data_IF_422897195933
#
_entry.id   IF_422897195933
#
_cell.length_a   1.000
_cell.length_b   1.000
_cell.length_c   1.000
_cell.angle_alpha   90.00
_cell.angle_beta   90.00
_cell.angle_gamma   90.00
#
_symmetry.space_group_name_H-M   'P 1'
#
loop_
_entity.id
_entity.type
_entity.pdbx_description
1 polymer ?
#
# COMPACT_ATOMS: atom_id res chain seq x y z
N UNK A 1 -13.08 25.20 101.47
CA UNK A 1 -13.54 25.01 100.29
C UNK A 1 -12.99 25.66 99.11
N UNK A 2 -13.23 25.18 97.74
CA UNK A 2 -13.02 25.77 96.50
C UNK A 2 -11.86 25.23 95.71
N UNK A 3 -11.42 23.87 95.37
CA UNK A 3 -11.55 24.13 93.73
C UNK A 3 -11.03 24.78 93.20
N UNK A 4 -9.70 24.40 92.28
CA UNK A 4 -9.74 24.18 91.14
C UNK A 4 -9.09 25.33 90.07
N UNK A 5 -7.47 25.55 90.02
CA UNK A 5 -7.37 26.36 88.01
C UNK A 5 -7.14 25.57 86.83
N UNK A 6 -8.16 26.06 85.87
CA UNK A 6 -8.21 25.77 84.50
C UNK A 6 -7.99 24.52 84.17
N UNK A 7 -8.59 24.17 82.57
CA UNK A 7 -7.78 24.64 81.42
C UNK A 7 -9.13 25.42 80.64
N UNK A 8 -8.98 26.16 79.91
CA UNK A 8 -9.69 26.91 78.78
C UNK A 8 -8.84 27.23 77.29
N UNK A 9 -7.57 26.91 77.40
CA UNK A 9 -6.67 26.96 76.06
C UNK A 9 -6.62 25.62 75.16
N UNK A 10 -7.25 24.71 75.61
CA UNK A 10 -6.82 23.39 74.36
C UNK A 10 -8.09 23.08 73.63
N UNK A 11 -8.97 23.81 73.64
CA UNK A 11 -10.46 23.82 72.97
C UNK A 11 -9.92 24.29 71.18
N UNK A 12 -9.16 25.64 71.31
CA UNK A 12 -9.15 26.29 70.12
C UNK A 12 -8.00 25.73 69.36
N UNK A 13 -7.45 24.73 69.78
CA UNK A 13 -5.93 24.16 69.07
C UNK A 13 -6.76 22.98 68.19
N UNK A 14 -7.08 22.05 68.92
CA UNK A 14 -7.83 21.22 68.14
C UNK A 14 -8.99 21.44 66.99
N UNK A 15 -9.73 22.70 67.06
CA UNK A 15 -10.75 22.93 66.53
C UNK A 15 -9.54 23.05 64.83
N UNK A 16 -9.04 23.92 65.25
CA UNK A 16 -8.19 24.61 63.85
C UNK A 16 -7.01 23.73 63.67
N UNK A 17 -7.22 22.19 64.24
CA UNK A 17 -6.06 21.00 63.78
C UNK A 17 -7.31 20.03 62.59
N UNK A 18 -8.71 20.19 63.14
CA UNK A 18 -9.18 19.71 62.06
C UNK A 18 -9.49 20.43 61.52
N UNK A 19 -9.68 21.77 61.72
CA UNK A 19 -10.16 22.56 60.29
C UNK A 19 -9.26 22.07 59.01
N UNK A 20 -7.71 22.46 59.49
CA UNK A 20 -6.53 22.19 58.89
C UNK A 20 -6.72 20.99 58.15
N UNK A 21 -7.04 19.42 58.65
CA UNK A 21 -7.03 18.75 58.17
C UNK A 21 -8.31 18.26 57.07
N UNK A 22 -9.38 19.35 57.23
CA UNK A 22 -10.57 19.41 56.58
C UNK A 22 -10.31 20.35 55.28
N UNK A 23 -9.56 21.03 55.13
CA UNK A 23 -9.21 22.03 54.28
C UNK A 23 -8.53 21.10 53.46
N UNK A 24 -7.16 20.38 53.88
CA UNK A 24 -6.50 19.76 53.18
C UNK A 24 -6.91 18.27 52.77
N UNK A 25 -8.25 17.66 53.27
CA UNK A 25 -8.33 16.81 52.55
C UNK A 25 -9.44 16.96 51.33
N UNK A 26 -10.07 17.93 51.57
CA UNK A 26 -10.91 19.19 50.02
C UNK A 26 -9.65 19.77 48.76
N UNK A 27 -8.54 20.13 49.81
CA UNK A 27 -7.67 20.42 48.70
C UNK A 27 -7.16 19.17 48.01
N UNK A 28 -6.70 17.92 48.70
CA UNK A 28 -6.47 17.06 47.79
C UNK A 28 -7.36 16.25 46.84
N UNK A 29 -8.68 16.17 47.29
CA UNK A 29 -10.04 15.88 46.71
C UNK A 29 -10.17 16.80 45.00
N UNK A 30 -9.72 18.05 45.14
CA UNK A 30 -10.47 18.86 44.56
C UNK A 30 -9.15 18.77 43.28
N UNK A 31 -8.43 18.59 43.77
CA UNK A 31 -7.01 18.30 43.37
C UNK A 31 -6.83 16.86 42.41
N UNK A 32 -7.07 15.97 43.21
CA UNK A 32 -7.48 14.44 42.55
C UNK A 32 -8.75 14.71 41.45
N UNK A 33 -9.62 15.29 41.50
CA UNK A 33 -10.27 15.41 40.40
C UNK A 33 -10.16 16.73 39.41
N UNK A 34 -9.27 17.63 39.50
CA UNK A 34 -9.00 18.58 38.53
C UNK A 34 -7.48 17.73 37.64
N UNK A 35 -6.89 16.49 38.46
CA UNK A 35 -6.41 16.10 37.48
C UNK A 35 -6.68 14.81 36.84
N UNK A 36 -7.86 13.91 37.48
CA UNK A 36 -8.68 13.54 36.45
C UNK A 36 -9.45 14.15 35.40
N UNK A 37 -9.58 15.25 35.60
CA UNK A 37 -10.49 16.12 34.52
C UNK A 37 -9.38 16.27 33.63
N UNK A 38 -8.11 17.03 33.70
CA UNK A 38 -7.14 17.66 33.03
C UNK A 38 -6.03 16.11 32.33
N UNK A 39 -6.22 15.07 32.83
CA UNK A 39 -5.21 14.11 32.48
C UNK A 39 -5.25 13.51 30.89
N UNK A 40 -6.74 13.24 30.72
CA UNK A 40 -7.08 12.54 29.45
C UNK A 40 -6.31 14.01 28.45
N UNK A 41 -6.82 14.94 28.64
CA UNK A 41 -6.24 16.26 27.70
C UNK A 41 -4.95 16.66 27.62
N UNK A 42 -4.15 16.21 28.61
CA UNK A 42 -2.23 16.66 28.55
C UNK A 42 -1.82 14.89 27.84
N UNK A 43 -2.60 13.64 28.36
CA UNK A 43 -2.36 12.77 27.57
C UNK A 43 -2.10 12.98 26.13
N UNK A 44 -3.30 13.46 25.42
CA UNK A 44 -3.77 13.35 24.54
C UNK A 44 -2.87 13.96 23.59
N UNK A 45 -2.42 15.38 24.42
CA UNK A 45 -1.90 16.24 23.40
C UNK A 45 0.03 15.70 23.88
N UNK A 46 0.13 15.26 25.00
CA UNK A 46 1.65 14.06 24.50
C UNK A 46 1.93 13.28 23.51
N UNK A 47 0.66 12.62 23.64
CA UNK A 47 0.58 11.43 22.61
C UNK A 47 0.39 12.31 21.31
N UNK A 48 -0.30 13.37 20.78
CA UNK A 48 -0.11 14.29 19.69
C UNK A 48 1.14 14.46 19.16
N UNK A 49 2.26 15.18 20.68
CA UNK A 49 3.14 15.82 20.02
C UNK A 49 4.41 14.78 20.13
N UNK A 50 4.42 13.46 20.48
CA UNK A 50 5.40 11.99 20.11
C UNK A 50 4.80 11.77 19.00
N UNK A 51 3.63 12.10 18.18
CA UNK A 51 3.32 10.85 17.00
C UNK A 51 4.05 12.22 15.62
N UNK A 52 4.01 13.47 16.44
CA UNK A 52 5.05 14.25 14.97
C UNK A 52 5.85 13.18 14.03
N UNK A 53 6.04 13.20 13.05
CA UNK A 53 7.35 12.60 12.01
C UNK A 53 8.52 13.58 12.12
N UNK A 54 9.28 13.96 13.49
CA UNK A 54 10.18 14.49 13.26
C UNK A 54 11.01 14.05 14.01
N UNK A 55 12.91 13.74 13.77
CA UNK A 55 13.54 13.58 14.48
C UNK A 55 13.87 13.31 15.74
N UNK A 56 13.48 12.64 16.62
CA UNK A 56 13.58 12.60 18.27
C UNK A 56 12.36 12.15 18.86
N UNK A 57 11.30 12.15 17.91
CA UNK A 57 10.35 11.35 18.23
C UNK A 57 10.46 9.74 18.44
N UNK A 58 9.47 8.90 18.94
CA UNK A 58 9.65 7.43 18.89
C UNK A 58 8.73 6.71 18.42
N UNK A 59 8.16 7.38 17.56
CA UNK A 59 7.14 6.99 16.55
C UNK A 59 7.47 7.51 15.30
N UNK A 60 8.65 8.16 14.90
CA UNK A 60 9.20 8.64 13.71
C UNK A 60 10.43 7.55 13.62
N UNK A 61 10.94 7.35 14.50
CA UNK A 61 12.16 6.26 14.03
C UNK A 61 11.60 4.97 13.88
N UNK A 62 10.38 4.32 14.52
CA UNK A 62 9.52 3.26 14.11
C UNK A 62 8.92 3.48 12.48
N UNK A 63 8.68 4.38 12.20
CA UNK A 63 7.69 4.50 10.54
C UNK A 63 8.84 4.58 10.23
N UNK A 64 10.28 5.53 10.13
CA UNK A 64 11.59 5.95 9.10
C UNK A 64 11.85 4.00 9.10
N UNK A 65 11.99 3.26 9.93
CA UNK A 65 12.90 1.91 9.92
C UNK A 65 11.80 1.47 10.67
N UNK A 66 10.70 0.12 9.87
CA UNK A 66 9.71 -0.51 10.70
C UNK A 66 10.89 -1.85 11.53
N UNK A 67 10.19 -2.04 12.63
CA UNK A 67 10.79 -2.84 13.90
C UNK A 67 10.45 -4.32 13.85
N UNK A 68 9.41 -4.32 13.20
CA UNK A 68 9.00 -5.66 12.96
C UNK A 68 8.93 -6.41 11.63
N UNK A 69 9.60 -8.01 11.86
CA UNK A 69 9.25 -8.84 10.56
C UNK A 69 8.10 -8.66 9.60
N UNK A 70 8.40 -8.34 8.36
CA UNK A 70 7.49 -8.49 7.40
C UNK A 70 7.48 -9.24 6.63
N UNK A 71 6.78 -10.36 6.40
CA UNK A 71 6.49 -11.61 5.66
C UNK A 71 6.08 -11.22 4.24
N UNK A 72 6.60 -11.77 3.19
CA UNK A 72 5.86 -12.09 1.60
C UNK A 72 5.96 -13.38 1.16
N UNK A 73 4.91 -14.33 1.51
CA UNK A 73 5.18 -15.28 0.63
C UNK A 73 4.04 -15.06 -0.76
N UNK A 74 5.12 -15.93 -1.69
CA UNK A 74 4.47 -15.91 -3.20
C UNK A 74 4.09 -17.11 -3.36
N UNK A 75 2.97 -17.69 -3.65
CA UNK A 75 2.49 -18.54 -4.58
C UNK A 75 2.15 -18.42 -5.86
N UNK A 76 2.39 -19.57 -6.91
CA UNK A 76 2.79 -19.42 -8.33
C UNK A 76 1.81 -20.81 -8.69
N UNK A 77 1.10 -20.66 -9.91
CA UNK A 77 0.68 -21.30 -10.45
C UNK A 77 0.44 -21.99 -11.46
N UNK A 78 1.18 -23.27 -11.50
CA UNK A 78 1.82 -24.03 -12.52
C UNK A 78 0.72 -25.18 -13.34
N UNK A 79 0.88 -24.63 -14.94
CA UNK A 79 0.13 -25.51 -15.79
C UNK A 79 0.70 -27.33 -15.87
N UNK A 80 -0.41 -27.53 -15.87
CA UNK A 80 -0.35 -28.93 -15.86
C UNK A 80 -0.32 -30.05 -16.92
N UNK A 81 -0.97 -29.37 -18.06
CA UNK A 81 -1.62 -29.85 -19.32
C UNK A 81 -1.30 -28.74 -20.13
N UNK A 82 -0.10 -28.35 -20.74
CA UNK A 82 0.64 -27.15 -21.05
C UNK A 82 0.06 -27.48 -23.02
N UNK A 83 0.44 -29.06 -23.75
CA UNK A 83 0.27 -29.52 -24.70
C UNK A 83 -1.49 -28.84 -24.62
N UNK A 84 -1.92 -29.45 -24.24
CA UNK A 84 -3.89 -29.08 -24.57
C UNK A 84 -4.29 -27.83 -24.37
N UNK A 85 -3.46 -26.70 -23.79
CA UNK A 85 -3.84 -25.66 -23.56
C UNK A 85 -2.58 -24.91 -25.10
N UNK A 86 -1.97 -24.76 -25.41
CA UNK A 86 -1.28 -24.44 -26.81
C UNK A 86 -1.90 -24.84 -28.02
N UNK A 87 -2.76 -26.48 -27.74
CA UNK A 87 -3.68 -26.58 -29.13
C UNK A 87 -5.48 -25.68 -28.90
N UNK A 88 -5.37 -25.17 -28.06
CA UNK A 88 -6.61 -24.75 -27.86
C UNK A 88 -7.61 -25.80 -27.59
N UNK A 89 -7.30 -27.20 -27.35
CA UNK A 89 -8.37 -28.31 -27.16
C UNK A 89 -8.81 -28.68 -25.68
N UNK A 90 -7.87 -28.04 -24.47
CA UNK A 90 -8.62 -27.97 -23.32
C UNK A 90 -8.13 -26.45 -22.60
N UNK A 91 -8.96 -26.26 -21.21
CA UNK A 91 -9.15 -25.67 -20.58
C UNK A 91 -7.68 -25.88 -19.42
N UNK A 92 -6.80 -24.87 -18.82
CA UNK A 92 -5.49 -25.09 -18.26
C UNK A 92 -6.42 -25.32 -17.14
N UNK A 93 -5.56 -26.42 -16.58
CA UNK A 93 -5.32 -26.57 -15.18
C UNK A 93 -4.49 -26.64 -14.33
N UNK A 94 -4.54 -25.47 -13.12
CA UNK A 94 -3.51 -25.19 -12.63
C UNK A 94 -3.29 -25.95 -10.99
N UNK A 95 -2.27 -26.13 -10.70
CA UNK A 95 -1.74 -26.05 -9.41
C UNK A 95 -1.19 -25.47 -8.94
N UNK A 96 -1.12 -25.33 -7.41
CA UNK A 96 -0.38 -23.91 -6.30
C UNK A 96 0.93 -24.43 -6.01
N UNK A 97 1.69 -23.85 -6.10
CA UNK A 97 2.79 -24.30 -6.14
C UNK A 97 3.39 -23.12 -5.02
N UNK A 98 4.08 -23.48 -4.07
CA UNK A 98 4.69 -22.65 -2.76
C UNK A 98 4.39 -22.67 -1.57
N UNK A 99 3.97 -22.49 0.01
CA UNK A 99 4.44 -20.62 -0.33
C UNK A 99 6.03 -20.63 0.00
N UNK A 100 6.44 -19.36 -1.38
CA UNK A 100 8.17 -19.29 -1.44
C UNK A 100 8.47 -17.85 -0.35
N UNK A 101 8.74 -17.80 0.49
CA UNK A 101 8.98 -16.87 1.83
C UNK A 101 9.82 -15.97 1.28
N UNK A 102 9.20 -14.61 2.04
CA UNK A 102 10.57 -13.80 1.98
C UNK A 102 10.53 -12.88 2.83
N UNK A 103 11.43 -12.22 3.77
CA UNK A 103 11.34 -11.58 4.96
C UNK A 103 11.75 -10.42 3.99
N UNK A 104 10.97 -9.27 4.00
CA UNK A 104 10.76 -7.95 3.92
C UNK A 104 11.41 -6.82 4.78
N UNK A 105 12.16 -5.97 4.42
CA UNK A 105 11.96 -4.44 5.29
C UNK A 105 12.07 -3.38 4.38
N UNK A 106 11.27 -2.00 5.35
CA UNK A 106 11.29 -1.37 4.56
C UNK A 106 11.87 0.03 5.41
N UNK A 107 12.50 0.05 4.48
CA UNK A 107 13.35 2.17 4.84
C UNK A 107 12.83 3.16 4.26
N UNK A 108 12.51 3.97 5.01
CA UNK A 108 12.03 5.79 4.11
C UNK A 108 13.59 6.20 4.05
N UNK A 109 14.00 7.22 3.34
CA UNK A 109 15.17 7.31 3.04
C UNK A 109 14.98 9.09 2.17
N UNK A 110 15.30 9.90 2.19
CA UNK A 110 15.34 10.86 1.37
C UNK A 110 14.54 12.06 1.68
N UNK A 111 14.62 11.65 3.09
CA UNK A 111 13.28 13.13 4.05
C UNK A 111 13.78 14.32 3.94
N UNK A 112 12.35 14.82 3.32
CA UNK A 112 12.49 16.37 3.44
C UNK A 112 11.14 16.65 3.93
N UNK A 113 11.01 17.97 4.51
CA UNK A 113 10.43 18.40 5.48
C UNK A 113 9.61 19.93 4.42
N UNK A 114 8.67 19.70 4.17
CA UNK A 114 8.12 21.09 3.69
C UNK A 114 7.28 22.28 4.55
N UNK A 115 7.57 23.27 4.48
CA UNK A 115 6.71 24.34 5.13
C UNK A 115 5.03 24.67 5.17
N UNK A 116 4.52 23.66 4.67
CA UNK A 116 3.14 23.11 4.01
C UNK A 116 2.99 22.31 5.61
N UNK A 117 3.52 21.83 6.01
CA UNK A 117 3.21 20.77 6.96
C UNK A 117 3.68 19.34 6.27
N UNK A 118 3.87 18.96 4.95
CA UNK A 118 3.99 17.23 4.73
C UNK A 118 6.00 17.39 5.06
N UNK A 119 5.62 15.97 4.65
CA UNK A 119 6.96 15.23 5.01
C UNK A 119 7.01 14.57 3.61
N UNK A 120 7.97 14.71 2.39
CA UNK A 120 8.38 13.89 1.49
C UNK A 120 9.59 12.93 1.57
N UNK A 121 9.06 11.60 1.08
CA UNK A 121 10.02 10.62 1.39
C UNK A 121 10.31 9.64 0.31
N UNK A 122 11.18 8.43 0.23
CA UNK A 122 11.19 7.61 -1.05
C UNK A 122 10.69 5.86 0.07
N UNK A 123 10.45 5.09 -0.12
CA UNK A 123 10.65 3.71 0.57
C UNK A 123 10.97 2.80 -0.34
N UNK A 124 12.10 2.14 0.53
CA UNK A 124 13.23 1.40 -0.03
C UNK A 124 13.11 -0.54 0.10
N UNK A 125 12.61 -1.05 -0.21
CA UNK A 125 11.95 -2.34 0.20
C UNK A 125 13.41 -3.74 -0.26
N UNK A 126 13.69 -4.08 1.01
CA UNK A 126 14.60 -5.21 0.68
C UNK A 126 13.70 -6.81 1.11
N UNK A 127 14.63 -7.79 -0.16
CA UNK A 127 13.99 -9.25 0.01
C UNK A 127 14.75 -9.76 0.81
N UNK A 128 14.33 -10.62 1.63
CA UNK A 128 15.59 -11.46 2.08
C UNK A 128 15.17 -13.28 2.65
N UNK A 129 15.37 -13.93 1.10
CA UNK A 129 14.67 -15.23 1.23
C UNK A 129 14.95 -16.10 2.77
N UNK A 130 13.51 -17.02 3.21
CA UNK A 130 13.50 -17.60 4.65
C UNK A 130 13.17 -18.71 4.10
N UNK A 131 14.32 -19.69 3.82
CA UNK A 131 14.51 -21.25 3.47
C UNK A 131 13.83 -21.89 4.55
N UNK A 132 13.30 -21.78 5.84
CA UNK A 132 12.66 -22.45 7.07
C UNK A 132 11.21 -22.09 6.83
N UNK A 133 10.62 -21.06 5.98
CA UNK A 133 9.48 -20.66 5.69
C UNK A 133 8.52 -20.57 4.56
N UNK A 134 9.41 -22.17 3.61
CA UNK A 134 8.99 -22.01 2.06
C UNK A 134 9.12 -23.46 1.96
N UNK A 135 8.27 -23.76 1.15
CA UNK A 135 7.81 -25.00 0.99
C UNK A 135 8.05 -25.60 -0.70
N UNK A 136 9.33 -25.64 -0.93
CA UNK A 136 10.21 -26.06 -2.31
C UNK A 136 11.44 -25.51 -2.60
N UNK A 137 11.73 -25.73 -3.58
CA UNK A 137 13.31 -25.09 -3.69
C UNK A 137 13.14 -23.59 -5.06
N UNK A 138 13.99 -22.60 -4.92
CA UNK A 138 13.91 -21.61 -5.97
C UNK A 138 14.06 -22.52 -6.92
N UNK A 139 14.47 -23.36 -7.56
CA UNK A 139 15.23 -24.05 -8.44
C UNK A 139 14.00 -24.80 -9.19
N UNK A 140 13.05 -24.89 -8.42
CA UNK A 140 11.83 -25.69 -9.02
C UNK A 140 11.10 -25.23 -10.28
N UNK A 141 10.54 -25.28 -11.53
CA UNK A 141 10.94 -25.51 -12.51
C UNK A 141 8.75 -25.16 -12.99
N UNK A 142 8.63 -24.02 -12.77
CA UNK A 142 6.80 -23.92 -13.33
C UNK A 142 6.66 -23.60 -14.43
N UNK A 143 5.59 -24.05 -15.06
CA UNK A 143 5.30 -23.73 -16.17
C UNK A 143 3.95 -22.46 -16.08
N UNK A 144 3.86 -21.25 -16.64
CA UNK A 144 3.44 -20.53 -16.83
C UNK A 144 3.14 -19.72 -17.62
N UNK A 145 2.27 -19.07 -18.25
CA UNK A 145 2.28 -17.58 -19.00
C UNK A 145 3.35 -17.36 -19.42
N UNK A 146 3.45 -16.69 -20.88
CA UNK A 146 4.63 -16.05 -21.11
C UNK A 146 4.07 -14.45 -21.11
N UNK A 147 4.44 -14.03 -20.18
CA UNK A 147 3.95 -12.47 -19.60
C UNK A 147 4.24 -11.23 -21.02
N UNK A 148 5.40 -11.84 -20.89
CA UNK A 148 6.15 -10.63 -21.98
C UNK A 148 5.56 -10.40 -23.67
N UNK A 149 5.79 -11.87 -23.83
CA UNK A 149 4.55 -11.82 -25.24
C UNK A 149 3.44 -11.27 -25.27
N UNK A 150 2.55 -12.08 -24.14
CA UNK A 150 1.13 -11.76 -23.70
C UNK A 150 0.81 -10.26 -24.05
N UNK A 151 1.59 -9.71 -22.90
CA UNK A 151 1.78 -8.40 -22.33
C UNK A 151 1.96 -7.67 -24.11
N UNK A 152 3.04 -7.26 -24.56
CA UNK A 152 2.99 -7.64 -26.30
C UNK A 152 1.76 -7.42 -26.80
N UNK A 153 1.10 -8.87 -26.80
CA UNK A 153 0.23 -8.98 -27.90
C UNK A 153 -1.19 -8.42 -27.52
N UNK A 154 -1.26 -8.17 -26.07
CA UNK A 154 -2.67 -7.13 -25.75
C UNK A 154 -2.23 -5.53 -26.01
N UNK A 155 -0.97 -5.11 -25.52
CA UNK A 155 -0.90 -3.80 -25.71
C UNK A 155 -1.37 -3.66 -27.72
N UNK A 156 -0.94 -4.50 -28.72
CA UNK A 156 -1.06 -4.14 -29.60
C UNK A 156 -2.91 -4.11 -29.96
N UNK A 157 -3.40 -4.44 -29.40
CA UNK A 157 -5.24 -4.45 -29.45
C UNK A 157 -5.75 -3.09 -28.59
N UNK A 158 -4.83 -3.04 -27.75
CA UNK A 158 -5.60 -2.20 -26.87
C UNK A 158 -5.07 -0.37 -26.49
N UNK A 159 -3.63 -0.41 -26.96
CA UNK A 159 -2.70 0.51 -26.86
C UNK A 159 -1.53 0.20 -25.43
N UNK A 160 -0.95 0.98 -25.58
CA UNK A 160 -0.56 1.89 -24.08
C UNK A 160 -1.06 2.79 -23.63
N UNK A 161 -2.05 3.08 -22.62
CA UNK A 161 -1.92 4.61 -22.27
C UNK A 161 -1.38 4.75 -20.70
N UNK A 162 0.07 5.37 -21.58
CA UNK A 162 0.56 6.14 -21.03
C UNK A 162 0.80 7.41 -20.11
N UNK A 163 0.58 7.03 -18.75
CA UNK A 163 0.81 8.49 -18.08
C UNK A 163 1.99 9.54 -18.40
N UNK A 164 1.73 10.10 -19.58
CA UNK A 164 2.53 11.28 -19.97
C UNK A 164 2.66 12.16 -18.31
N UNK A 165 4.03 12.63 -18.08
CA UNK A 165 4.33 13.14 -17.15
C UNK A 165 4.69 14.40 -17.45
N UNK A 166 3.46 15.33 -18.04
CA UNK A 166 3.90 16.70 -18.72
C UNK A 166 3.54 17.72 -17.59
N UNK A 167 3.72 18.43 -17.30
CA UNK A 167 2.94 19.20 -16.40
C UNK A 167 2.48 20.78 -16.76
N UNK A 168 2.67 20.98 -18.61
CA UNK A 168 2.36 21.90 -19.39
C UNK A 168 1.44 21.75 -20.70
N UNK A 169 0.64 20.81 -20.59
CA UNK A 169 -0.84 20.43 -21.19
C UNK A 169 -1.99 21.81 -20.79
N UNK A 170 -2.26 22.79 -21.56
CA UNK A 170 -2.92 23.72 -21.76
C UNK A 170 -4.36 23.32 -21.93
N UNK A 171 -5.05 23.76 -21.30
CA UNK A 171 -6.31 23.40 -21.73
C UNK A 171 -6.93 23.50 -23.47
N UNK A 172 -7.17 22.42 -24.11
CA UNK A 172 -8.25 22.40 -24.94
C UNK A 172 -8.44 21.24 -25.26
N UNK A 173 -9.47 20.58 -25.88
CA UNK A 173 -10.29 19.76 -26.75
C UNK A 173 -10.50 18.18 -26.42
N UNK A 174 -12.16 17.89 -26.18
CA UNK A 174 -12.33 16.77 -26.01
C UNK A 174 -12.06 16.15 -27.08
N UNK A 175 -11.29 15.78 -28.29
CA UNK A 175 -11.38 14.93 -29.47
C UNK A 175 -9.36 14.56 -29.34
N UNK A 176 -8.80 14.44 -28.71
CA UNK A 176 -7.68 14.06 -28.92
C UNK A 176 -7.44 12.84 -28.58
N UNK A 177 -8.03 11.72 -29.25
CA UNK A 177 -7.61 10.28 -29.59
C UNK A 177 -6.19 9.83 -29.69
N UNK A 178 -5.45 9.80 -28.39
CA UNK A 178 -4.12 9.64 -28.29
C UNK A 178 -3.50 8.55 -29.05
N UNK A 179 -3.34 8.54 -30.70
CA UNK A 179 -2.72 7.48 -31.20
C UNK A 179 -1.43 7.28 -30.58
N UNK A 180 -1.37 6.44 -29.68
CA UNK A 180 0.38 5.56 -29.32
C UNK A 180 0.87 4.87 -30.27
N UNK A 181 1.67 5.17 -30.25
CA UNK A 181 2.62 4.14 -31.25
C UNK A 181 2.92 2.91 -31.43
N UNK A 182 2.14 2.38 -30.04
CA UNK A 182 1.65 1.06 -29.47
C UNK A 182 0.73 0.28 -30.34
N UNK A 183 -0.46 1.59 -31.11
CA UNK A 183 -2.05 1.25 -31.51
C UNK A 183 -1.66 1.16 -33.44
N UNK A 184 -0.07 1.51 -33.69
CA UNK A 184 -0.10 1.86 -35.25
C UNK A 184 0.37 0.50 -36.26
N UNK A 185 -0.32 0.37 -37.13
CA UNK A 185 0.28 -0.97 -38.03
C UNK A 185 1.60 -1.43 -37.82
N UNK A 186 2.28 -0.31 -37.86
CA UNK A 186 3.46 -0.94 -38.12
C UNK A 186 4.12 -1.74 -36.86
N UNK A 187 3.45 -0.73 -35.80
CA UNK A 187 4.00 -1.65 -34.36
C UNK A 187 3.23 -2.96 -34.14
N UNK A 188 2.31 -3.06 -34.94
CA UNK A 188 1.09 -4.79 -34.53
C UNK A 188 1.80 -5.42 -35.88
N UNK A 189 2.55 -5.10 -36.92
CA UNK A 189 3.23 -5.79 -37.92
C UNK A 189 4.88 -6.60 -37.00
N UNK A 190 5.74 -5.42 -36.78
CA UNK A 190 6.73 -5.57 -36.36
C UNK A 190 6.55 -6.75 -34.81
N UNK A 191 5.46 -6.77 -33.92
CA UNK A 191 5.22 -7.40 -32.89
C UNK A 191 4.80 -8.82 -33.61
N UNK A 192 3.84 -9.19 -34.49
CA UNK A 192 3.89 -10.41 -35.23
C UNK A 192 5.02 -11.05 -35.81
N UNK A 193 5.83 -10.10 -36.05
CA UNK A 193 6.65 -10.90 -36.85
C UNK A 193 7.15 -11.44 -35.79
N UNK A 194 8.01 -10.36 -34.61
CA UNK A 194 8.70 -10.92 -33.68
C UNK A 194 7.93 -12.74 -32.78
N UNK A 195 7.05 -12.49 -32.67
CA UNK A 195 6.07 -13.45 -32.42
C UNK A 195 6.17 -14.66 -33.26
N UNK A 196 6.39 -14.66 -34.70
CA UNK A 196 6.66 -15.60 -35.09
C UNK A 196 7.56 -15.79 -35.73
N UNK A 197 8.77 -15.24 -35.58
CA UNK A 197 10.72 -15.46 -36.12
C UNK A 197 11.22 -16.06 -34.75
N UNK A 198 10.90 -15.24 -33.51
CA UNK A 198 11.19 -15.58 -32.16
C UNK A 198 10.88 -16.80 -31.64
N UNK A 199 11.76 -18.44 -31.20
CA UNK A 199 11.67 -18.95 -30.35
C UNK A 199 10.39 -19.35 -29.23
N UNK A 200 9.66 -17.94 -28.84
CA UNK A 200 8.68 -17.78 -28.02
C UNK A 200 7.32 -18.60 -27.99
N UNK A 201 7.16 -19.10 -26.96
CA UNK A 201 6.04 -19.69 -27.02
C UNK A 201 5.06 -19.26 -25.84
N UNK A 202 3.75 -19.25 -26.03
CA UNK A 202 2.66 -19.12 -25.17
C UNK A 202 2.92 -19.18 -23.47
N UNK A 203 3.36 -20.50 -23.18
CA UNK A 203 3.50 -20.72 -22.24
C UNK A 203 5.37 -20.92 -21.80
N UNK A 204 5.71 -20.91 -20.79
CA UNK A 204 7.22 -20.73 -20.88
C UNK A 204 7.43 -21.98 -19.65
N UNK A 205 8.42 -22.47 -19.15
CA UNK A 205 8.77 -22.95 -18.08
C UNK A 205 10.23 -22.74 -17.52
N UNK A 206 10.05 -22.21 -16.50
CA UNK A 206 11.13 -21.00 -15.72
C UNK A 206 10.96 -21.61 -14.09
N UNK A 207 12.18 -21.25 -13.72
CA UNK A 207 12.88 -21.46 -11.97
C UNK A 207 11.87 -20.85 -11.45
N UNK A 208 11.50 -20.58 -10.37
CA UNK A 208 10.54 -19.90 -9.54
C UNK A 208 11.76 -18.76 -8.94
N UNK A 209 13.21 -18.50 -9.15
CA UNK A 209 14.42 -17.49 -8.75
C UNK A 209 14.27 -16.39 -9.89
N UNK A 210 13.93 -17.18 -11.17
CA UNK A 210 13.73 -16.34 -12.45
C UNK A 210 12.64 -15.77 -12.77
N UNK A 211 11.49 -16.40 -12.26
CA UNK A 211 9.74 -15.74 -12.58
C UNK A 211 9.84 -14.61 -10.95
N UNK A 212 10.56 -14.83 -10.05
CA UNK A 212 10.36 -13.96 -9.04
C UNK A 212 11.54 -12.77 -9.04
N UNK A 213 12.49 -12.82 -8.58
CA UNK A 213 13.81 -11.71 -8.28
C UNK A 213 14.93 -11.62 -9.45
N UNK A 214 14.91 -12.75 -9.54
CA UNK A 214 16.47 -13.13 -10.51
C UNK A 214 16.32 -12.37 -12.55
N UNK A 215 15.06 -12.83 -12.52
CA UNK A 215 14.36 -12.27 -13.97
C UNK A 215 14.67 -13.59 -15.03
N UNK A 216 14.07 -14.01 -16.27
CA UNK A 216 14.59 -15.08 -17.37
C UNK A 216 15.04 -13.92 -18.04
N UNK A 217 15.95 -14.31 -19.17
CA UNK A 217 15.80 -13.57 -20.73
C UNK A 217 14.92 -14.06 -21.70
N UNK A 218 13.93 -13.37 -22.20
CA UNK A 218 13.05 -13.60 -22.88
C UNK A 218 13.11 -13.71 -24.62
N UNK A 219 12.96 -14.63 -25.84
CA UNK A 219 13.74 -14.58 -26.57
C UNK A 219 12.85 -13.04 -27.36
N UNK A 220 11.67 -12.87 -27.34
CA UNK A 220 10.59 -11.91 -27.86
C UNK A 220 11.38 -10.74 -27.14
N UNK A 221 11.50 -10.12 -25.85
CA UNK A 221 12.26 -9.48 -25.27
C UNK A 221 13.35 -8.99 -25.79
N UNK A 222 14.38 -9.73 -26.63
CA UNK A 222 15.55 -10.28 -26.67
C UNK A 222 15.45 -9.28 -28.04
N UNK A 223 14.48 -9.97 -28.79
CA UNK A 223 14.05 -9.54 -30.32
C UNK A 223 13.95 -8.15 -30.68
N UNK A 224 13.08 -7.62 -29.39
CA UNK A 224 12.29 -6.56 -29.30
C UNK A 224 13.62 -5.46 -29.05
N UNK A 225 14.26 -5.78 -27.77
CA UNK A 225 15.40 -4.76 -28.00
C UNK A 225 16.19 -4.26 -29.12
N UNK A 226 16.78 -5.55 -29.93
CA UNK A 226 17.56 -5.71 -31.40
C UNK A 226 16.74 -4.76 -32.54
N UNK A 227 15.61 -5.01 -32.11
CA UNK A 227 14.68 -3.91 -33.00
C UNK A 227 14.51 -2.34 -33.22
N UNK A 228 15.40 -1.96 -31.47
CA UNK A 228 15.04 -0.84 -30.59
C UNK A 228 14.31 -0.43 -30.26
N UNK A 229 13.03 -0.92 -29.89
CA UNK A 229 11.97 -0.92 -29.46
C UNK A 229 12.03 -0.60 -28.07
N UNK A 230 11.57 0.30 -26.78
CA UNK A 230 11.23 0.73 -25.76
C UNK A 230 10.87 -0.38 -25.27
N UNK A 231 11.31 -0.82 -24.47
CA UNK A 231 10.86 -1.89 -23.30
C UNK A 231 11.87 -1.83 -21.87
N UNK A 232 10.59 -2.24 -20.81
CA UNK A 232 10.68 -1.40 -19.62
C UNK A 232 12.07 -2.07 -18.50
N UNK A 233 12.30 -3.76 -19.30
CA UNK A 233 13.29 -4.06 -19.13
C UNK A 233 13.79 -5.07 -19.80
N UNK A 234 14.78 -5.72 -19.62
CA UNK A 234 15.85 -6.58 -20.37
C UNK A 234 15.45 -7.91 -19.75
N UNK A 235 15.13 -8.26 -19.09
CA UNK A 235 14.47 -9.66 -18.14
C UNK A 235 13.10 -9.09 -17.89
N UNK A 236 12.31 -10.79 -17.63
CA UNK A 236 10.80 -10.58 -17.27
C UNK A 236 11.19 -11.45 -15.70
N UNK A 237 10.59 -11.13 -15.01
CA UNK A 237 10.20 -11.33 -13.44
C UNK A 237 9.20 -10.39 -12.38
N UNK A 238 9.08 -11.09 -12.20
CA UNK A 238 7.21 -10.65 -11.23
C UNK A 238 8.15 -9.47 -10.47
N UNK A 239 9.35 -9.35 -9.76
CA UNK A 239 9.46 -8.79 -8.66
C UNK A 239 11.07 -8.23 -9.22
N UNK A 240 11.80 -8.68 -10.39
CA UNK A 240 12.54 -8.45 -10.89
C UNK A 240 13.38 -6.01 -10.75
N UNK A 241 14.94 -6.57 -10.61
CA UNK A 241 15.15 -4.95 -10.19
C UNK A 241 13.98 -4.12 -8.78
N UNK A 242 13.38 -5.13 -7.88
CA UNK A 242 12.63 -4.27 -6.64
C UNK A 242 13.10 -4.45 -5.77
N UNK A 243 14.35 -5.61 -5.57
CA UNK A 243 15.03 -5.66 -4.45
C UNK A 243 16.18 -4.98 -4.28
N UNK A 244 15.95 -3.67 -2.98
CA UNK A 244 16.54 -2.38 -2.88
C UNK A 244 16.26 -1.23 -4.04
N UNK A 245 15.08 -1.58 -4.54
CA UNK A 245 14.80 -0.19 -5.31
C UNK A 245 13.73 0.39 -4.21
N UNK A 246 12.97 1.70 -4.87
CA UNK A 246 11.88 2.66 -3.97
C UNK A 246 10.58 2.06 -5.08
N UNK A 247 9.40 3.09 -4.38
CA UNK A 247 8.48 2.50 -5.08
C UNK A 247 7.64 3.81 -5.67
N UNK A 248 8.60 5.24 -5.50
CA UNK A 248 8.23 6.27 -6.04
C UNK A 248 8.57 7.35 -4.80
N UNK A 249 8.37 8.90 -5.01
CA UNK A 249 8.32 9.68 -3.77
C UNK A 249 7.25 10.17 -3.11
N UNK A 250 6.93 9.61 -2.30
CA UNK A 250 5.08 10.35 -1.46
C UNK A 250 5.98 11.52 -0.96
N UNK A 251 4.56 12.16 -0.52
CA UNK A 251 4.45 13.24 0.43
C UNK A 251 3.44 12.87 1.18
N UNK A 252 3.36 12.98 2.44
CA UNK A 252 2.58 12.87 3.19
C UNK A 252 2.59 14.18 4.73
N UNK A 253 1.57 14.19 5.30
CA UNK A 253 0.77 15.25 6.27
C UNK A 253 2.07 14.89 7.21
N UNK A 254 3.09 15.61 8.03
CA UNK A 254 3.54 14.87 8.47
C UNK A 254 2.89 14.80 10.41
N UNK A 255 2.05 15.75 10.57
CA UNK A 255 1.48 16.28 11.84
C UNK A 255 1.86 17.59 12.50
N UNK A 256 3.00 18.68 11.85
CA UNK A 256 3.55 19.71 12.35
C UNK A 256 2.73 20.78 11.92
N UNK A 257 1.43 20.77 11.21
CA UNK A 257 0.48 21.81 11.39
C UNK A 257 -0.93 20.99 11.97
N UNK A 258 -0.87 20.29 12.25
CA UNK A 258 -2.08 19.47 13.77
C UNK A 258 -1.92 17.73 12.88
N UNK A 259 -2.94 17.06 13.70
CA UNK A 259 -2.88 15.72 13.71
C UNK A 259 -4.41 15.51 12.69
N UNK A 260 -5.17 16.18 12.52
CA UNK A 260 -6.16 15.92 11.27
C UNK A 260 -6.09 15.32 10.19
N UNK A 261 -5.14 15.52 9.38
CA UNK A 261 -4.90 14.80 8.08
C UNK A 261 -3.18 13.90 8.29
N UNK A 262 -2.86 13.73 9.91
CA UNK A 262 -2.08 13.13 10.04
C UNK A 262 -1.39 11.44 9.21
N UNK A 263 -0.57 11.66 7.98
CA UNK A 263 0.02 10.01 7.67
C UNK A 263 -1.22 10.03 6.15
N UNK A 264 -1.74 11.25 6.11
CA UNK A 264 -2.65 11.11 4.73
C UNK A 264 -1.64 11.39 3.56
N UNK A 265 -1.72 11.41 2.28
CA UNK A 265 -0.92 10.95 1.20
C UNK A 265 -1.53 11.97 0.47
N UNK A 266 -0.58 13.36 0.51
CA UNK A 266 -0.98 14.64 -0.32
C UNK A 266 -0.69 14.40 -1.80
N UNK A 267 0.81 13.75 -1.76
CA UNK A 267 1.31 13.72 -3.45
C UNK A 267 1.37 12.28 -3.60
N UNK A 268 1.85 11.34 -4.79
CA UNK A 268 2.88 10.32 -5.09
C UNK A 268 3.25 11.05 -6.33
N UNK A 269 4.59 10.88 -6.36
CA UNK A 269 5.60 11.47 -7.98
C UNK A 269 5.06 12.92 -8.25
N UNK A 270 4.76 13.72 -7.69
CA UNK A 270 4.64 14.89 -7.45
C UNK A 270 2.76 15.36 -7.77
N UNK A 271 2.68 14.09 -8.33
CA UNK A 271 0.58 14.43 -8.44
C UNK A 271 -0.11 14.15 -7.36
N UNK A 272 -1.36 15.58 -6.92
CA UNK A 272 -1.80 15.19 -6.30
C UNK A 272 -3.39 14.72 -6.57
N UNK A 273 -3.47 14.29 -8.23
CA UNK A 273 -4.41 13.29 -8.67
C UNK A 273 -3.76 12.43 -9.36
N UNK A 274 -4.12 10.83 -10.04
CA UNK A 274 -3.55 9.84 -10.58
C UNK A 274 -4.03 10.40 -11.79
N UNK A 275 -3.49 9.42 -12.68
CA UNK A 275 -3.53 9.75 -13.97
C UNK A 275 -4.18 8.02 -14.89
N UNK A 276 -4.18 7.32 -13.94
CA UNK A 276 -4.24 5.80 -14.27
C UNK A 276 -5.61 5.13 -14.66
N UNK A 277 -6.74 6.35 -13.94
CA UNK A 277 -8.07 5.73 -14.05
C UNK A 277 -8.84 7.33 -14.80
N UNK A 278 -9.69 7.23 -14.29
CA UNK A 278 -10.45 8.47 -14.90
C UNK A 278 -11.47 8.75 -13.84
N UNK A 279 -11.92 10.14 -13.86
CA UNK A 279 -12.92 10.90 -12.90
C UNK A 279 -12.43 11.21 -11.58
N UNK A 280 -13.27 10.60 -10.64
CA UNK A 280 -12.84 10.85 -9.28
C UNK A 280 -11.99 9.03 -8.60
N UNK A 281 -11.91 8.24 -9.52
CA UNK A 281 -11.32 7.15 -9.43
C UNK A 281 -10.03 7.37 -9.47
N UNK A 282 -8.98 8.85 -9.98
CA UNK A 282 -7.84 8.93 -9.38
C UNK A 282 -7.61 9.67 -8.44
N UNK A 283 -8.56 10.01 -7.68
CA UNK A 283 -8.04 10.61 -6.49
C UNK A 283 -7.17 10.43 -5.57
N UNK A 284 -6.10 10.86 -4.89
CA UNK A 284 -5.06 10.46 -3.75
C UNK A 284 -6.04 10.38 -2.58
N UNK A 285 -6.57 9.79 -1.85
CA UNK A 285 -7.44 9.45 -0.34
C UNK A 285 -6.40 8.31 0.22
N UNK A 286 -6.50 9.01 1.61
CA UNK A 286 -5.96 7.91 2.44
C UNK A 286 -4.67 8.31 2.91
N UNK A 287 -4.58 7.28 3.46
CA UNK A 287 -3.06 6.78 4.11
C UNK A 287 -2.21 6.18 3.34
N UNK A 288 -0.65 5.72 3.66
CA UNK A 288 -0.33 4.32 3.04
C UNK A 288 -0.70 3.42 3.89
N UNK A 289 -1.06 3.38 4.71
CA UNK A 289 -1.61 2.17 5.64
C UNK A 289 -0.40 1.75 7.33
N UNK A 290 0.06 2.83 7.13
CA UNK A 290 1.82 2.87 8.19
C UNK A 290 0.77 3.38 9.56
N UNK A 291 0.06 4.67 9.29
CA UNK A 291 -0.43 5.57 9.86
C UNK A 291 -2.37 5.67 10.15
N UNK A 292 -2.68 6.65 10.86
CA UNK A 292 -3.75 6.89 10.98
C UNK A 292 -3.46 8.53 12.01
N UNK A 293 -4.36 9.56 12.21
CA UNK A 293 -4.86 10.39 12.81
C UNK A 293 -5.12 9.83 14.38
N UNK A 294 -4.80 10.59 15.63
CA UNK A 294 -5.11 9.72 16.85
C UNK A 294 -6.11 9.49 17.14
N UNK A 295 -6.75 8.48 17.11
CA UNK A 295 -8.23 8.27 17.59
C UNK A 295 -9.27 8.51 16.94
N UNK A 296 -8.53 8.54 15.49
CA UNK A 296 -9.81 8.88 14.43
C UNK A 296 -10.14 7.12 14.28
N UNK A 297 -9.84 5.79 14.02
CA UNK A 297 -10.07 5.07 13.79
C UNK A 297 -10.96 4.53 14.62
N UNK A 298 -11.52 4.62 15.56
CA UNK A 298 -12.50 4.75 16.49
C UNK A 298 -14.27 4.78 16.45
N UNK A 299 -14.34 5.55 15.30
CA UNK A 299 -15.73 6.05 14.32
C UNK A 299 -15.56 5.66 12.94
N UNK A 300 -14.23 5.45 12.27
CA UNK A 300 -14.37 5.40 10.97
C UNK A 300 -14.98 3.70 11.17
N UNK A 301 -15.91 3.41 10.03
CA UNK A 301 -16.71 2.16 9.07
C UNK A 301 -15.65 1.94 8.10
N UNK A 302 -15.02 2.40 7.59
CA UNK A 302 -13.95 2.33 6.52
C UNK A 302 -12.88 3.25 6.64
N UNK A 303 -11.59 2.64 5.79
CA UNK A 303 -10.21 3.45 5.74
C UNK A 303 -10.47 3.38 4.25
N UNK A 304 -9.32 3.85 3.87
CA UNK A 304 -9.17 4.99 2.39
C UNK A 304 -7.09 4.48 2.64
N UNK A 305 -6.73 3.82 1.74
CA UNK A 305 -5.31 3.61 1.27
C UNK A 305 -4.65 3.40 -0.02
N UNK A 306 -3.80 4.42 -0.23
CA UNK A 306 -3.14 4.22 -1.33
C UNK A 306 -2.07 3.57 -1.67
N UNK A 307 -2.16 2.53 -2.82
CA UNK A 307 -1.41 1.60 -2.58
C UNK A 307 -0.56 1.45 -3.79
N UNK A 308 0.44 1.98 -4.07
CA UNK A 308 1.43 2.52 -5.20
C UNK A 308 1.15 1.10 -6.55
N UNK A 309 1.35 -0.05 -5.56
CA UNK A 309 0.96 -1.22 -6.54
C UNK A 309 -0.11 -1.48 -7.26
N UNK A 310 -0.98 -0.87 -6.68
CA UNK A 310 -2.47 -0.92 -7.82
C UNK A 310 -2.96 0.49 -8.04
N UNK A 311 -2.06 1.20 -8.29
CA UNK A 311 -2.28 2.62 -8.58
C UNK A 311 -3.32 3.47 -8.60
N UNK A 312 -3.78 2.88 -7.15
CA UNK A 312 -5.40 3.66 -6.65
C UNK A 312 -5.30 3.48 -4.98
N UNK A 313 -6.40 4.45 -4.56
CA UNK A 313 -6.46 4.41 -3.61
C UNK A 313 -7.75 3.57 -3.33
N UNK A 314 -7.30 2.49 -2.61
CA UNK A 314 -8.35 1.37 -2.25
C UNK A 314 -9.43 1.53 -0.42
N UNK A 315 -10.44 0.97 -0.66
CA UNK A 315 -11.33 1.26 0.41
C UNK A 315 -12.04 -0.20 0.86
N UNK A 316 -11.33 -0.16 2.61
CA UNK A 316 -11.05 -1.33 3.48
C UNK A 316 -12.37 -0.85 4.14
N UNK A 317 -13.55 -1.64 4.34
CA UNK A 317 -14.09 -1.60 5.73
C UNK A 317 -14.27 -2.30 6.78
N UNK A 318 -14.73 -1.75 8.05
CA UNK A 318 -14.73 -2.58 9.07
C UNK A 318 -15.55 -3.92 9.10
N UNK A 319 -14.78 -4.89 9.81
CA UNK A 319 -15.10 -6.13 9.79
C UNK A 319 -15.87 -6.49 11.17
N UNK A 320 -14.31 -6.39 12.27
CA UNK A 320 -14.95 -7.01 13.70
C UNK A 320 -13.71 -5.81 14.62
N UNK A 321 -13.76 -5.36 15.93
CA UNK A 321 -13.12 -5.90 16.97
C UNK A 321 -12.08 -7.25 16.80
N UNK A 322 -10.63 -7.46 17.68
CA UNK A 322 -9.89 -8.10 17.56
C UNK A 322 -8.90 -7.67 19.10
N UNK A 323 -9.11 -8.57 19.76
CA UNK A 323 -7.72 -8.48 20.65
C UNK A 323 -6.77 -9.18 20.27
N UNK A 324 -5.35 -8.58 20.37
CA UNK A 324 -4.21 -8.60 19.90
C UNK A 324 -2.84 -8.12 20.90
N UNK A 325 -2.42 -9.12 21.44
CA UNK A 325 -1.26 -8.72 22.65
C UNK A 325 -2.17 -7.74 23.84
N UNK A 326 -2.99 -7.91 24.45
CA UNK A 326 -4.06 -7.23 24.84
C UNK A 326 -4.42 -5.18 24.83
N UNK A 327 -4.30 -5.71 23.49
CA UNK A 327 -4.39 -3.90 22.34
C UNK A 327 -6.03 -4.44 22.04
N UNK A 328 -6.89 -4.05 22.18
CA UNK A 328 -7.78 -3.95 21.46
C UNK A 328 -8.34 -3.33 19.92
N UNK A 329 -8.09 -3.89 18.83
CA UNK A 329 -7.58 -3.59 18.04
C UNK A 329 -8.94 -3.45 16.48
N UNK A 330 -9.21 -3.10 15.72
CA UNK A 330 -10.22 -2.75 14.74
C UNK A 330 -10.03 -3.40 13.42
N UNK A 331 -10.85 -4.47 13.18
CA UNK A 331 -10.08 -5.23 11.84
C UNK A 331 -11.31 -4.75 10.47
N UNK A 332 -10.21 -4.06 9.63
CA UNK A 332 -10.51 -3.71 7.93
C UNK A 332 -10.55 -5.10 7.16
N UNK A 333 -11.24 -5.13 6.10
CA UNK A 333 -10.99 -5.71 5.07
C UNK A 333 -11.82 -5.45 3.61
N UNK A 334 -11.22 -5.60 2.99
CA UNK A 334 -11.82 -5.65 1.02
C UNK A 334 -12.95 -6.35 1.30
N UNK A 335 -13.99 -5.74 0.90
CA UNK A 335 -15.37 -6.53 0.96
C UNK A 335 -15.32 -6.54 -0.38
N UNK A 336 -16.67 -7.65 -1.02
CA UNK A 336 -16.86 -7.57 -2.28
C UNK A 336 -17.17 -7.10 -2.77
N UNK A 337 -17.33 -5.47 -2.49
CA UNK A 337 -17.54 -4.09 -2.94
C UNK A 337 -16.37 -3.71 -3.68
N UNK A 338 -15.22 -4.09 -3.41
CA UNK A 338 -13.98 -2.99 -3.72
C UNK A 338 -13.60 -2.95 -5.45
N UNK A 339 -13.70 -4.36 -5.51
CA UNK A 339 -13.84 -4.36 -7.13
C UNK A 339 -15.14 -4.71 -8.45
N UNK A 340 -16.00 -4.44 -7.80
CA UNK A 340 -17.56 -4.93 -8.08
C UNK A 340 -17.69 -3.54 -8.88
N UNK A 341 -17.70 -4.14 -10.64
CA UNK A 341 -18.00 -2.95 -11.80
C UNK A 341 -19.59 -2.69 -11.93
N UNK A 342 -20.38 -3.60 -11.22
CA UNK A 342 -21.62 -3.39 -10.95
C UNK A 342 -22.07 -2.30 -10.29
N UNK A 343 -21.43 -1.81 -9.82
CA UNK A 343 -21.31 -0.32 -8.40
C UNK A 343 -20.99 0.53 -10.06
N UNK A 344 -21.52 1.93 -9.74
CA UNK A 344 -21.37 3.08 -10.56
C UNK A 344 -19.97 3.74 -10.11
N UNK A 345 -19.44 4.06 -8.97
CA UNK A 345 -18.44 4.07 -8.44
C UNK A 345 -17.52 3.70 -8.79
N UNK A 346 -17.29 2.50 -9.36
CA UNK A 346 -15.85 1.57 -9.61
C UNK A 346 -16.27 1.54 -10.65
N UNK A 347 -17.34 2.56 -11.90
CA UNK A 347 -17.00 2.10 -13.41
C UNK A 347 -15.73 2.93 -14.17
N UNK A 348 -15.34 4.22 -13.28
CA UNK A 348 -14.11 4.49 -13.53
C UNK A 348 -12.69 4.00 -13.64
N UNK A 349 -12.93 2.94 -12.81
CA UNK A 349 -11.12 2.04 -12.50
C UNK A 349 -11.40 0.92 -14.10
N UNK A 350 -12.15 1.00 -14.72
CA UNK A 350 -12.24 0.18 -16.03
C UNK A 350 -11.82 1.09 -17.37
N UNK A 351 -11.10 0.59 -18.03
CA UNK A 351 -11.08 1.39 -19.96
C UNK A 351 -12.35 1.63 -20.32
N UNK A 352 -12.22 0.86 -21.62
CA UNK A 352 -12.98 1.07 -22.56
C UNK A 352 -14.27 0.23 -22.53
N UNK A 353 -14.12 -1.48 -21.89
CA UNK A 353 -14.45 -2.46 -22.10
C UNK A 353 -13.81 -2.58 -19.95
N UNK A 354 -15.16 -3.14 -19.42
CA UNK A 354 -14.88 -2.87 -18.01
C UNK A 354 -14.49 -4.89 -17.85
N UNK A 355 -13.43 -5.35 -17.49
CA UNK A 355 -13.31 -7.07 -17.11
C UNK A 355 -14.43 -7.15 -16.03
N UNK A 356 -15.01 -8.72 -15.57
CA UNK A 356 -15.65 -8.96 -14.93
C UNK A 356 -15.30 -8.84 -13.19
N UNK A 357 -16.68 -8.46 -12.64
CA UNK A 357 -16.02 -8.23 -11.25
C UNK A 357 -14.94 -9.33 -10.50
N UNK A 358 -14.37 -8.44 -9.79
CA UNK A 358 -12.92 -9.18 -8.72
C UNK A 358 -12.23 -9.21 -9.33
N UNK A 359 -11.70 -8.14 -10.36
CA UNK A 359 -10.53 -7.96 -11.14
C UNK A 359 -10.30 -6.49 -11.57
N UNK A 360 -9.35 -6.21 -11.04
CA UNK A 360 -8.92 -4.71 -11.58
C UNK A 360 -7.50 -5.02 -12.54
N UNK A 361 -7.64 -3.89 -13.49
CA UNK A 361 -7.01 -3.79 -14.54
C UNK A 361 -5.74 -2.85 -14.29
N UNK A 362 -4.84 -3.30 -14.04
CA UNK A 362 -3.19 -2.14 -13.86
C UNK A 362 -2.42 -1.80 -15.14
N UNK A 363 -2.55 -2.42 -16.20
CA UNK A 363 -1.99 -2.05 -17.32
C UNK A 363 -1.55 -1.12 -17.70
N UNK A 364 -2.25 0.45 -17.05
CA UNK A 364 -1.87 1.46 -17.30
C UNK A 364 -1.03 2.14 -16.57
N UNK A 365 -0.80 1.39 -15.47
CA UNK A 365 0.40 2.27 -14.86
C UNK A 365 1.62 0.84 -14.39
N UNK A 366 1.33 0.12 -15.35
CA UNK A 366 2.94 -0.96 -15.29
C UNK A 366 2.93 -1.73 -17.01
N UNK A 367 3.40 -0.43 -17.53
CA UNK A 367 3.71 -0.39 -18.86
C UNK A 367 2.94 -1.49 -19.86
N UNK A 368 1.53 -1.77 -19.63
CA UNK A 368 0.98 -2.97 -20.74
C UNK A 368 0.92 -4.20 -20.14
N UNK A 369 1.79 -4.56 -18.99
CA UNK A 369 1.19 -5.36 -18.28
C UNK A 369 0.17 -5.83 -17.42
N UNK A 370 -0.52 -6.70 -18.36
CA UNK A 370 -1.88 -7.08 -17.97
C UNK A 370 -1.26 -7.63 -16.61
N UNK A 371 -1.78 -7.41 -14.97
CA UNK A 371 -1.74 -7.80 -14.09
C UNK A 371 -3.58 -7.47 -13.59
N UNK A 372 -4.34 -8.60 -12.84
CA UNK A 372 -5.39 -8.60 -12.34
C UNK A 372 -5.70 -8.84 -11.26
N UNK A 373 -5.23 -8.43 -10.05
CA UNK A 373 -5.44 -8.52 -9.08
C UNK A 373 -7.07 -9.18 -8.38
N UNK A 374 -6.87 -10.06 -8.22
CA UNK A 374 -8.21 -10.93 -7.77
C UNK A 374 -8.31 -11.05 -6.07
N UNK A 375 -9.33 -10.17 -5.65
CA UNK A 375 -10.12 -11.12 -4.63
C UNK A 375 -10.32 -12.50 -4.09
N UNK A 376 -8.78 -13.52 -3.38
CA UNK A 376 -9.23 -14.33 -3.26
C UNK A 376 -10.28 -13.96 -1.75
N UNK A 377 -11.70 -15.43 -2.35
CA UNK A 377 -12.24 -15.25 -1.34
C UNK A 377 -11.81 -16.21 0.32
N UNK A 378 -11.88 -15.31 1.27
CA UNK A 378 -11.73 -16.31 2.49
C UNK A 378 -12.57 -17.36 2.68
N UNK A 379 -11.55 -18.43 2.94
CA UNK A 379 -12.24 -20.00 3.44
C UNK A 379 -13.10 -19.67 4.86
#
# INVERSE_FOLDING_TARGET
MACSRRPCCAINGAILKVGLAVALGLLIALSGLASYAVFPTVLRSQVEANMVLEPGNEVFSSWEQVPIPIYVSYYLFNVTNPDGVLQGTEKPRLEEIGPFTFRETREKVMLNWHENGTLSYRQVKKYYFQPDRTQGSLDDAIVTLNVPMVSAAYTTKHGVKTSSQDEDAEFDNEDDTDYTWESSPIFKETISNIAKGSDSSLLVKKSVRELLFEGYDDPFITAALELGMDVPADKFGWMYRKNGSDDGLYSIFSGRKGMADYGFVDKFNGMSNLTAFHGHCNALNGTTGDMWPPGSLQNMESVELFIADFCRSIRLKYLTDVLFERVRLRRYWADNQLFNYSLPENRCFCGDVCFPSGVLDISTCRHGVVMLPVQERPW
#
